data_IF_506567401369
#
_entry.id   IF_506567401369
#
_cell.length_a   1.000
_cell.length_b   1.000
_cell.length_c   1.000
_cell.angle_alpha   90.00
_cell.angle_beta   90.00
_cell.angle_gamma   90.00
#
_symmetry.space_group_name_H-M   'P 1'
#
loop_
_entity.id
_entity.type
_entity.pdbx_description
1 polymer ?
#
# COMPACT_ATOMS: atom_id res chain seq x y z
N UNK A 1 -2.08 4.73 17.19
CA UNK A 1 -0.78 4.64 16.45
C UNK A 1 -1.99 3.38 15.84
N UNK A 2 -2.73 3.57 14.54
CA UNK A 2 -3.95 2.41 13.99
C UNK A 2 -3.05 1.53 13.27
N UNK A 3 -1.72 1.71 13.21
CA UNK A 3 -1.18 0.25 12.22
C UNK A 3 -1.55 -1.13 12.49
N UNK A 4 -1.84 -1.47 13.90
CA UNK A 4 -2.01 -2.53 14.15
C UNK A 4 -3.55 -3.09 12.94
N UNK A 5 -4.58 -1.78 12.65
CA UNK A 5 -5.47 -2.14 12.00
C UNK A 5 -5.25 -2.23 10.67
N UNK A 6 -4.14 -1.77 9.82
CA UNK A 6 -3.73 -1.60 8.51
C UNK A 6 -2.76 -3.28 8.59
N UNK A 7 -1.84 -3.73 9.13
CA UNK A 7 -1.35 -4.98 9.41
C UNK A 7 -2.10 -6.44 9.21
N UNK A 8 -3.66 -6.31 10.05
CA UNK A 8 -3.97 -7.22 9.71
C UNK A 8 -4.83 -7.55 8.08
N UNK A 9 -5.01 -6.84 7.21
CA UNK A 9 -4.80 -7.00 5.83
C UNK A 9 -3.22 -7.61 5.00
N UNK A 10 -2.21 -7.80 5.90
CA UNK A 10 -1.09 -9.12 5.68
C UNK A 10 -2.39 -10.35 5.32
N UNK A 11 -2.71 -10.66 6.47
CA UNK A 11 -3.43 -11.91 5.70
C UNK A 11 -4.58 -11.85 4.55
N UNK A 12 -5.41 -10.55 4.08
CA UNK A 12 -5.99 -10.45 3.42
C UNK A 12 -5.72 -10.31 1.59
N UNK A 13 -4.24 -9.33 1.77
CA UNK A 13 -3.84 -9.74 0.65
C UNK A 13 -2.92 -10.63 -0.15
N UNK A 14 -2.27 -11.33 0.97
CA UNK A 14 -1.74 -12.88 0.98
C UNK A 14 -2.50 -14.34 0.33
N UNK A 15 -3.78 -13.84 -0.09
CA UNK A 15 -4.86 -14.53 -0.47
C UNK A 15 -3.89 -15.15 -2.12
N UNK A 16 -3.58 -16.03 -2.48
CA UNK A 16 -3.41 -16.17 -4.16
C UNK A 16 -4.28 -16.21 -4.94
N UNK A 17 -5.52 -17.17 -4.76
CA UNK A 17 -6.81 -17.66 -5.25
C UNK A 17 -7.93 -16.46 -5.47
N UNK A 18 -7.81 -15.23 -4.97
CA UNK A 18 -9.05 -14.39 -4.38
C UNK A 18 -9.12 -13.12 -5.43
N UNK A 19 -10.52 -12.79 -5.74
CA UNK A 19 -10.33 -11.71 -6.40
C UNK A 19 -10.66 -10.39 -6.02
N UNK A 20 -9.52 -9.80 -6.26
CA UNK A 20 -9.80 -8.57 -5.15
C UNK A 20 -10.08 -7.44 -6.26
N UNK A 21 -10.23 -7.82 -7.19
CA UNK A 21 -10.78 -6.77 -8.22
C UNK A 21 -11.19 -7.53 -10.04
N UNK A 22 -12.34 -6.46 -10.36
CA UNK A 22 -12.79 -7.32 -11.80
C UNK A 22 -12.91 -6.14 -12.29
N UNK A 23 -12.58 -6.30 -14.10
CA UNK A 23 -12.44 -5.13 -15.17
C UNK A 23 -13.67 -5.09 -15.93
N UNK A 24 -15.02 -5.85 -15.35
CA UNK A 24 -15.93 -6.94 -15.73
C UNK A 24 -16.90 -5.27 -16.19
N UNK A 25 -16.44 -4.24 -16.33
CA UNK A 25 -17.03 -3.13 -16.53
C UNK A 25 -15.61 -1.43 -16.19
N UNK A 26 -16.23 -0.40 -16.75
CA UNK A 26 -15.50 0.32 -16.67
C UNK A 26 -16.03 1.59 -15.52
N UNK A 27 -15.86 2.04 -14.25
CA UNK A 27 -13.98 2.07 -13.56
C UNK A 27 -13.99 0.29 -13.04
N UNK A 28 -12.92 0.16 -12.85
CA UNK A 28 -12.51 -1.35 -12.07
C UNK A 28 -13.45 -1.32 -10.94
N UNK A 29 -13.99 -2.54 -10.41
CA UNK A 29 -14.67 -3.07 -9.16
C UNK A 29 -13.96 -3.78 -8.31
N UNK A 30 -13.68 -2.95 -7.28
CA UNK A 30 -12.82 -3.29 -5.97
C UNK A 30 -13.54 -4.38 -4.95
N UNK A 31 -13.14 -5.62 -4.26
CA UNK A 31 -13.90 -6.06 -3.47
C UNK A 31 -13.82 -5.10 -1.86
N UNK A 32 -14.86 -5.56 -1.12
CA UNK A 32 -14.97 -4.48 -0.24
C UNK A 32 -13.94 -4.10 0.90
N UNK A 33 -13.09 -5.86 0.86
CA UNK A 33 -11.78 -5.56 1.93
C UNK A 33 -10.84 -4.52 1.33
N UNK A 34 -10.69 -4.47 0.09
CA UNK A 34 -9.48 -3.68 -0.93
C UNK A 34 -9.86 -1.95 -0.52
N UNK A 35 -11.71 -1.68 -0.45
CA UNK A 35 -12.25 -0.27 0.18
C UNK A 35 -11.93 -0.07 1.27
N UNK A 36 -12.00 -1.19 1.98
CA UNK A 36 -11.55 -0.84 3.60
C UNK A 36 -10.23 -0.74 3.91
N UNK A 37 -9.38 -1.16 3.49
CA UNK A 37 -7.81 -0.90 3.45
C UNK A 37 -8.00 0.26 3.10
N UNK A 38 -8.43 0.79 2.26
CA UNK A 38 -7.70 2.05 1.60
C UNK A 38 -8.22 3.10 2.66
N UNK A 39 -9.72 2.89 3.34
CA UNK A 39 -10.45 3.49 4.27
C UNK A 39 -9.59 3.92 5.42
N UNK A 40 -9.16 2.45 6.10
CA UNK A 40 -8.15 2.53 7.16
C UNK A 40 -6.92 3.32 7.01
N UNK A 41 -6.12 3.19 6.01
CA UNK A 41 -5.24 4.21 5.36
C UNK A 41 -5.84 5.89 5.24
N UNK A 42 -6.68 5.94 5.23
CA UNK A 42 -7.22 7.21 5.21
C UNK A 42 -7.24 7.82 6.70
N UNK A 43 -7.63 6.97 7.55
CA UNK A 43 -8.02 7.09 8.79
C UNK A 43 -7.04 6.74 9.49
N UNK A 44 -5.62 6.43 9.08
CA UNK A 44 -4.30 6.31 9.66
C UNK A 44 -3.43 7.29 9.55
N UNK A 45 -1.90 7.43 10.87
CA UNK A 45 -0.87 8.47 10.60
C UNK A 45 -0.01 7.70 9.61
N UNK A 46 -0.66 6.85 8.67
CA UNK A 46 0.95 6.34 7.70
C UNK A 46 0.99 7.75 6.18
N UNK A 47 -0.22 8.27 6.36
CA UNK A 47 -0.33 9.64 4.65
C UNK A 47 0.69 10.33 4.83
N UNK A 48 1.42 10.68 3.91
CA UNK A 48 2.43 11.05 3.75
C UNK A 48 2.15 12.22 2.46
N UNK A 49 2.09 13.67 3.09
CA UNK A 49 1.53 15.13 2.71
C UNK A 49 2.64 15.25 1.20
N UNK A 50 3.72 14.96 1.91
CA UNK A 50 5.24 15.20 0.63
C UNK A 50 5.83 14.08 -0.37
N UNK A 51 5.11 13.09 -0.08
CA UNK A 51 5.61 11.87 -0.96
C UNK A 51 5.65 12.24 -2.21
N UNK A 52 5.76 13.09 -2.67
CA UNK A 52 6.04 13.04 -4.27
C UNK A 52 7.31 13.99 -4.02
N UNK A 53 8.19 14.49 -3.24
CA UNK A 53 9.20 14.99 -3.12
C UNK A 53 10.04 13.94 -2.53
N UNK A 54 9.40 13.10 -2.03
CA UNK A 54 10.23 12.17 -1.14
C UNK A 54 10.70 10.94 -2.60
N UNK A 55 9.59 10.51 -3.27
CA UNK A 55 9.51 9.79 -4.88
C UNK A 55 10.36 9.95 -5.74
N UNK A 56 10.22 11.45 -6.09
CA UNK A 56 11.14 12.31 -7.06
C UNK A 56 12.85 11.66 -6.38
N UNK A 57 13.33 11.76 -5.29
CA UNK A 57 14.59 11.80 -5.30
C UNK A 57 14.94 10.35 -5.12
N UNK A 58 14.39 9.28 -5.77
CA UNK A 58 14.31 7.95 -6.02
C UNK A 58 14.44 7.42 -7.48
N UNK A 59 15.18 6.76 -8.09
CA UNK A 59 15.57 6.14 -9.44
C UNK A 59 15.34 4.81 -9.17
N UNK A 60 15.43 4.12 -8.03
CA UNK A 60 14.77 2.67 -8.10
C UNK A 60 13.47 2.24 -8.02
N UNK A 61 13.07 0.50 -8.43
CA UNK A 61 11.61 0.65 -8.71
C UNK A 61 11.05 0.25 -7.13
N UNK A 62 9.97 0.78 -7.06
CA UNK A 62 9.48 0.49 -5.85
C UNK A 62 9.19 -0.61 -5.11
N UNK A 63 9.39 -1.63 -5.87
CA UNK A 63 9.66 -2.79 -5.05
C UNK A 63 11.27 -2.98 -4.73
N UNK A 64 12.08 -2.49 -5.07
CA UNK A 64 13.49 -2.60 -4.81
C UNK A 64 13.52 -1.61 -3.31
N UNK A 65 12.80 -0.47 -3.42
CA UNK A 65 12.31 0.29 -2.58
C UNK A 65 12.52 0.09 -1.17
N UNK A 66 11.04 -1.02 -1.19
CA UNK A 66 10.29 -1.02 0.20
C UNK A 66 11.30 -2.26 0.88
N UNK A 67 12.03 -3.37 0.00
CA UNK A 67 13.03 -4.09 0.33
C UNK A 67 13.99 -3.18 1.59
N UNK A 68 14.32 -1.85 1.25
CA UNK A 68 15.26 -0.67 2.41
C UNK A 68 14.66 0.52 2.77
N UNK A 69 13.47 -0.01 2.66
CA UNK A 69 12.12 1.31 3.04
C UNK A 69 12.84 1.88 4.50
N UNK A 70 13.08 2.92 5.09
CA UNK A 70 12.81 3.15 6.21
C UNK A 70 11.21 3.92 6.28
N UNK A 71 10.51 4.13 8.22
CA UNK A 71 8.81 4.12 7.97
C UNK A 71 8.34 5.36 7.19
N UNK A 72 9.40 6.61 6.84
CA UNK A 72 9.49 7.52 5.78
C UNK A 72 8.69 7.01 4.71
N UNK A 73 9.93 6.78 4.26
CA UNK A 73 9.82 6.14 2.55
C UNK A 73 8.31 5.25 2.73
N UNK A 74 8.36 4.56 3.57
CA UNK A 74 7.16 3.37 3.24
C UNK A 74 5.85 3.75 3.29
N UNK A 75 6.09 5.19 3.73
CA UNK A 75 4.74 5.73 3.99
C UNK A 75 4.42 6.91 2.78
N UNK A 76 5.68 7.46 2.44
CA UNK A 76 5.53 8.26 0.75
C UNK A 76 5.08 7.02 -0.16
N UNK A 77 5.55 5.97 -0.05
CA UNK A 77 5.39 4.96 -1.15
C UNK A 77 4.06 4.33 -1.23
N UNK A 78 3.65 4.23 -0.33
CA UNK A 78 2.02 4.20 0.68
C UNK A 78 1.04 4.84 0.00
N UNK A 79 1.39 6.08 0.25
CA UNK A 79 0.62 7.25 -0.15
C UNK A 79 0.37 7.18 -2.02
N UNK A 80 1.47 6.76 -1.91
CA UNK A 80 1.48 7.02 -3.69
C UNK A 80 0.69 6.33 -5.00
N UNK A 81 0.82 5.05 -3.72
CA UNK A 81 -0.43 4.19 -4.88
C UNK A 81 -1.58 4.52 -4.35
N UNK A 82 -1.71 4.76 -2.82
CA UNK A 82 -3.05 5.14 -2.54
C UNK A 82 -4.27 6.17 -3.21
N UNK A 83 -3.39 7.39 -3.63
CA UNK A 83 -3.61 8.39 -4.02
C UNK A 83 -3.81 8.36 -5.30
N UNK A 84 -2.97 7.59 -6.22
CA UNK A 84 -2.62 7.38 -7.55
C UNK A 84 -3.60 6.86 -8.49
N UNK A 85 -4.40 5.95 -7.65
CA UNK A 85 -5.87 5.75 -8.18
C UNK A 85 -7.07 7.33 -8.88
N UNK A 86 -6.72 8.04 -8.48
CA UNK A 86 -7.55 9.53 -8.22
C UNK A 86 -7.02 9.94 -9.53
N UNK A 87 -5.81 9.62 -10.13
CA UNK A 87 -4.84 10.33 -11.71
C UNK A 87 -4.92 9.08 -12.48
N UNK A 88 -4.89 7.85 -11.99
CA UNK A 88 -4.72 6.82 -12.74
C UNK A 88 -5.28 5.76 -12.56
N UNK A 89 -6.55 5.39 -13.22
CA UNK A 89 -7.21 4.53 -12.94
C UNK A 89 -6.98 3.01 -12.92
N UNK A 90 -6.81 1.32 -11.94
CA UNK A 90 -5.95 0.81 -11.82
C UNK A 90 -4.90 0.65 -11.36
N UNK A 91 -4.26 1.69 -10.84
CA UNK A 91 -3.38 1.94 -9.86
C UNK A 91 -3.13 0.55 -8.74
N UNK A 92 -4.75 0.98 -7.57
CA UNK A 92 -4.75 0.11 -7.05
C UNK A 92 -4.63 -1.96 -7.39
N UNK A 93 -5.54 -1.89 -8.65
CA UNK A 93 -5.34 -3.07 -9.36
C UNK A 93 -3.56 -3.27 -9.54
N UNK A 94 -3.64 -2.47 -9.94
CA UNK A 94 -1.58 -2.68 -10.75
C UNK A 94 -0.98 -3.04 -9.31
N UNK A 95 -1.06 -2.34 -8.37
CA UNK A 95 -0.29 -2.54 -7.09
C UNK A 95 -0.66 -4.01 -6.40
N UNK A 96 -2.03 -4.49 -6.50
CA UNK A 96 -2.76 -6.19 -5.82
C UNK A 96 -1.83 -6.70 -6.46
N UNK A 97 -1.43 -6.88 -8.11
CA UNK A 97 -1.21 -7.92 -8.87
C UNK A 97 0.04 -8.05 -8.45
N UNK A 98 0.45 -6.97 -8.64
CA UNK A 98 2.14 -7.18 -7.91
C UNK A 98 2.49 -6.94 -6.83
N UNK A 99 1.57 -7.00 -5.88
CA UNK A 99 1.96 -7.66 -4.64
C UNK A 99 2.51 -6.61 -3.61
N UNK A 100 2.67 -5.39 -4.41
CA UNK A 100 3.07 -3.87 -3.77
C UNK A 100 2.35 -3.73 -2.43
N UNK A 101 0.61 -3.69 -2.03
CA UNK A 101 0.67 -3.68 -1.15
C UNK A 101 0.65 -4.54 0.46
N UNK A 102 0.38 -5.86 -0.33
CA UNK A 102 0.86 -7.27 0.60
C UNK A 102 2.90 -6.60 1.25
N UNK A 103 4.02 -6.58 0.12
CA UNK A 103 5.18 -5.84 0.52
C UNK A 103 5.35 -5.05 1.60
N UNK A 104 4.38 -3.61 1.09
CA UNK A 104 4.12 -2.62 2.17
C UNK A 104 4.25 -3.48 3.64
N UNK A 105 2.79 -3.91 3.66
CA UNK A 105 2.38 -4.10 4.83
C UNK A 105 3.02 -4.80 5.72
N UNK A 106 4.24 -5.74 5.09
CA UNK A 106 5.20 -6.74 5.71
C UNK A 106 6.20 -6.00 6.21
N UNK A 107 6.85 -5.03 5.66
CA UNK A 107 8.13 -4.42 5.57
C UNK A 107 7.22 -3.02 6.80
N UNK A 108 6.30 -2.95 6.82
CA UNK A 108 5.54 -1.70 8.03
C UNK A 108 5.57 -2.53 9.62
N UNK A 109 4.68 -3.75 9.38
CA UNK A 109 5.30 -4.41 10.65
C UNK A 109 6.57 -5.32 10.79
N UNK A 110 8.14 -5.28 9.83
CA UNK A 110 8.86 -5.65 10.39
C UNK A 110 9.65 -4.35 11.59
N UNK A 111 9.21 -3.34 10.49
CA UNK A 111 10.09 -2.11 10.99
C UNK A 111 9.64 -1.52 12.48
N UNK A 112 8.50 -2.08 12.61
CA UNK A 112 8.11 -2.02 14.03
C UNK A 112 8.73 -2.96 15.06
N UNK A 113 8.42 -3.75 14.71
CA UNK A 113 8.63 -5.43 15.74
C UNK A 113 10.89 -4.78 15.85
N UNK A 114 11.02 -4.38 15.12
CA UNK A 114 12.29 -3.56 15.11
C UNK A 114 12.63 -2.62 16.34
N UNK A 115 11.44 -1.84 16.13
CA UNK A 115 11.57 -0.72 17.25
C UNK A 115 11.33 -0.91 18.24
N UNK A 116 10.90 -2.25 18.88
CA UNK A 116 10.83 -2.40 20.65
C UNK A 116 11.65 -3.56 20.78
N UNK A 117 13.12 -3.83 20.05
CA UNK A 117 13.80 -4.27 20.72
C UNK A 117 15.18 -3.60 20.66
#
# INVERSE_FOLDING_TARGET
MNIERIQHYIDYFSKDDFEFFSKNGWPYNYDSGVDEFINEFYQSDLIDTNYLETMNKHQKSHIELIKVADKDLLKSILTSYVRGERFSEGTWAEAISNKIFLNILIKLKELEEEAYI
#
